data_IF_644126734079
#
_entry.id   IF_644126734079
#
_cell.length_a   1.000
_cell.length_b   1.000
_cell.length_c   1.000
_cell.angle_alpha   90.00
_cell.angle_beta   90.00
_cell.angle_gamma   90.00
#
_symmetry.space_group_name_H-M   'P 1'
#
loop_
_entity.id
_entity.type
_entity.pdbx_description
1 polymer ?
#
# COMPACT_ATOMS: atom_id res chain seq x y z
N UNK A 1 33.82 2.02 1.70
CA UNK A 1 33.14 0.75 2.22
C UNK A 1 32.08 0.44 1.57
N UNK A 2 32.24 -0.47 1.30
CA UNK A 2 30.48 -1.25 0.01
C UNK A 2 29.82 -1.45 1.33
N UNK A 3 28.67 -0.79 1.06
CA UNK A 3 27.37 -1.06 1.78
C UNK A 3 26.92 -2.19 0.97
N UNK A 4 26.56 -3.22 2.24
CA UNK A 4 26.22 -4.92 1.85
C UNK A 4 24.51 -4.36 1.84
N UNK A 5 24.07 -4.84 0.71
CA UNK A 5 22.65 -4.70 0.24
C UNK A 5 22.21 -6.70 1.18
N UNK A 6 21.76 -6.62 1.92
CA UNK A 6 20.90 -7.69 1.98
C UNK A 6 19.62 -7.57 2.05
N UNK A 7 19.13 -8.25 0.95
CA UNK A 7 17.86 -8.60 0.38
C UNK A 7 17.29 -9.97 0.54
N UNK A 8 16.65 -10.19 1.77
CA UNK A 8 15.62 -11.54 1.98
C UNK A 8 14.52 -11.51 1.42
N UNK A 9 14.90 -12.51 0.91
CA UNK A 9 13.60 -13.00 -0.33
C UNK A 9 12.92 -14.09 0.41
N UNK A 10 11.55 -13.82 0.62
CA UNK A 10 10.77 -15.47 0.92
C UNK A 10 9.87 -15.48 0.16
N UNK A 11 10.54 -16.24 -1.05
CA UNK A 11 9.36 -17.28 -1.73
C UNK A 11 8.81 -18.09 -1.04
N UNK A 12 7.44 -17.33 -0.90
CA UNK A 12 6.02 -18.53 -0.85
C UNK A 12 5.82 -18.88 -2.31
N UNK A 13 6.30 -20.24 -2.54
CA UNK A 13 5.43 -21.40 -3.31
C UNK A 13 4.59 -21.53 -3.34
N UNK A 14 3.64 -20.75 -4.69
CA UNK A 14 1.93 -21.22 -5.22
C UNK A 14 2.31 -22.68 -5.05
N UNK A 15 1.24 -23.53 -4.26
CA UNK A 15 0.52 -24.66 -4.37
C UNK A 15 -0.74 -24.54 -5.02
N UNK A 16 -1.04 -24.41 -6.20
CA UNK A 16 -2.27 -23.97 -6.77
C UNK A 16 -3.38 -24.71 -6.63
N UNK A 17 -4.50 -24.97 -5.71
CA UNK A 17 -5.22 -25.31 -5.37
C UNK A 17 -6.04 -24.76 -6.74
N UNK A 18 -7.10 -25.99 -7.31
CA UNK A 18 -8.00 -25.95 -7.84
C UNK A 18 -9.45 -25.51 -7.73
N UNK A 19 -9.30 -25.78 -6.35
CA UNK A 19 -11.07 -25.67 -5.68
C UNK A 19 -11.49 -24.57 -5.73
N UNK A 20 -12.57 -23.85 -6.25
CA UNK A 20 -13.39 -22.72 -6.89
C UNK A 20 -14.11 -22.62 -5.71
N UNK A 21 -14.04 -22.56 -4.51
CA UNK A 21 -15.04 -22.35 -3.34
C UNK A 21 -15.51 -20.97 -3.39
N UNK A 22 -16.38 -20.85 -3.36
CA UNK A 22 -17.80 -19.94 -3.10
C UNK A 22 -16.46 -19.12 -1.49
N UNK A 23 -16.08 -17.97 -1.87
CA UNK A 23 -16.04 -17.06 -0.76
C UNK A 23 -17.13 -17.46 0.66
N UNK A 24 -16.32 -17.54 1.74
CA UNK A 24 -17.33 -17.85 2.99
C UNK A 24 -18.18 -16.28 2.90
N UNK A 25 -19.39 -16.35 3.11
CA UNK A 25 -19.88 -15.26 3.71
C UNK A 25 -19.53 -14.22 4.14
N UNK A 26 -19.45 -13.36 4.35
CA UNK A 26 -18.57 -12.01 4.69
C UNK A 26 -19.99 -12.05 6.09
N UNK A 27 -19.08 -12.22 7.57
CA UNK A 27 -19.94 -11.29 8.48
C UNK A 27 -19.69 -9.72 9.09
N UNK A 28 -21.10 -9.24 8.80
CA UNK A 28 -21.49 -8.16 8.69
C UNK A 28 -19.97 -7.14 10.09
N UNK A 29 -19.73 -6.07 9.45
CA UNK A 29 -18.70 -5.64 10.56
C UNK A 29 -19.65 -4.93 11.04
N UNK A 30 -19.92 -4.44 12.21
CA UNK A 30 -20.39 -4.01 13.05
C UNK A 30 -20.15 -2.21 12.96
N UNK A 31 -20.98 -1.55 12.71
CA UNK A 31 -20.64 0.03 12.68
C UNK A 31 -20.16 0.89 13.44
N UNK A 32 -19.05 1.43 13.43
CA UNK A 32 -18.13 2.06 14.21
C UNK A 32 -17.60 3.36 13.64
N UNK A 33 -17.10 4.41 14.65
CA UNK A 33 -16.24 5.33 13.83
C UNK A 33 -14.48 4.74 14.24
N UNK A 34 -14.44 3.64 14.34
CA UNK A 34 -13.03 3.13 14.38
C UNK A 34 -12.70 2.57 13.15
N UNK A 35 -11.73 2.66 12.86
CA UNK A 35 -11.60 2.72 11.78
C UNK A 35 -11.04 0.75 11.53
N UNK A 36 -11.81 0.43 10.04
CA UNK A 36 -11.47 -1.16 10.21
C UNK A 36 -9.84 -1.30 9.14
N UNK A 37 -9.51 -0.06 9.03
CA UNK A 37 -8.06 -0.44 8.74
C UNK A 37 -7.32 0.90 8.13
N UNK A 38 -6.00 0.73 9.03
CA UNK A 38 -5.04 2.23 9.20
C UNK A 38 -3.62 1.41 8.31
N UNK A 39 -3.51 2.42 7.33
CA UNK A 39 -1.98 2.22 6.92
C UNK A 39 -1.23 3.68 6.32
N UNK A 40 0.12 3.32 6.55
CA UNK A 40 0.95 4.44 6.10
C UNK A 40 1.45 3.58 4.75
N UNK A 41 1.75 4.67 3.52
CA UNK A 41 1.84 4.07 2.49
C UNK A 41 3.34 5.38 1.98
N UNK A 42 4.31 4.91 1.51
CA UNK A 42 5.75 5.60 0.66
C UNK A 42 4.85 7.11 0.28
N UNK A 43 5.83 7.86 0.48
CA UNK A 43 5.65 9.30 -0.40
C UNK A 43 6.50 8.90 -1.86
N UNK A 44 6.76 10.19 -2.58
CA UNK A 44 8.15 10.36 -3.55
C UNK A 44 9.31 10.74 -2.73
N UNK A 45 8.96 11.14 -1.49
CA UNK A 45 10.19 11.86 -0.54
C UNK A 45 9.70 11.55 0.28
N UNK A 46 10.10 10.22 0.91
CA UNK A 46 9.87 10.01 2.73
C UNK A 46 10.57 10.52 3.63
N UNK A 47 11.42 11.32 2.94
CA UNK A 47 12.49 12.31 4.12
C UNK A 47 11.32 13.40 4.91
N UNK A 48 10.26 13.62 4.24
CA UNK A 48 9.68 15.14 4.45
C UNK A 48 8.41 14.88 4.08
N UNK A 49 7.64 13.51 3.68
CA UNK A 49 6.35 13.13 3.47
C UNK A 49 5.61 12.03 3.99
N UNK A 50 4.41 11.76 4.42
CA UNK A 50 3.88 10.13 4.38
C UNK A 50 2.81 10.72 4.59
N UNK A 51 2.38 9.61 3.57
CA UNK A 51 0.41 9.32 3.29
C UNK A 51 0.14 8.66 4.45
N UNK A 52 -1.28 8.98 4.82
CA UNK A 52 -1.74 8.27 6.01
C UNK A 52 -3.11 7.99 5.59
N UNK A 53 -3.64 6.39 5.13
CA UNK A 53 -5.09 6.22 5.19
C UNK A 53 -5.82 5.54 5.93
N UNK A 54 -7.06 5.16 6.01
CA UNK A 54 -7.56 4.63 6.81
C UNK A 54 -9.13 4.13 5.94
N UNK A 55 -9.93 3.51 6.60
CA UNK A 55 -11.56 2.95 5.92
C UNK A 55 -12.07 3.05 7.34
N UNK A 56 -13.85 3.68 6.71
CA UNK A 56 -14.58 3.62 7.87
C UNK A 56 -15.96 3.02 6.74
N UNK A 57 -16.75 2.80 7.90
CA UNK A 57 -18.46 1.82 7.45
C UNK A 57 -19.40 3.42 7.34
N UNK A 58 -18.77 4.55 7.97
CA UNK A 58 -19.97 5.55 7.56
C UNK A 58 -18.96 6.68 6.82
N UNK A 59 -19.28 7.85 6.54
CA UNK A 59 -18.89 9.00 6.01
C UNK A 59 -19.37 10.40 7.05
N UNK A 60 -17.82 10.53 7.82
CA UNK A 60 -17.90 12.00 8.89
C UNK A 60 -16.69 12.27 8.24
N UNK A 61 -16.72 13.82 9.01
CA UNK A 61 -15.33 14.46 9.42
C UNK A 61 -14.29 13.52 9.60
N UNK A 62 -13.06 13.96 9.18
CA UNK A 62 -12.06 12.97 10.09
C UNK A 62 -11.12 13.49 9.58
N UNK A 63 -9.49 13.50 10.42
CA UNK A 63 -8.55 13.99 10.57
C UNK A 63 -7.50 12.93 11.06
N UNK A 64 -6.19 13.20 10.40
CA UNK A 64 -5.01 12.74 11.15
C UNK A 64 -4.32 13.59 11.85
N UNK A 65 -4.19 13.26 13.14
CA UNK A 65 -3.62 14.45 14.25
C UNK A 65 -2.35 13.27 14.46
N UNK A 66 -1.31 14.48 14.10
CA UNK A 66 0.51 13.87 14.26
C UNK A 66 1.31 14.78 15.17
N UNK A 67 2.23 14.35 15.86
CA UNK A 67 3.39 15.38 16.97
C UNK A 67 4.38 14.16 16.37
N UNK A 68 5.74 15.15 16.63
CA UNK A 68 7.03 14.25 16.76
C UNK A 68 6.99 13.34 17.84
N UNK A 69 7.81 12.61 18.49
CA UNK A 69 8.11 11.63 19.75
C UNK A 69 8.73 12.59 20.60
N UNK A 70 7.97 12.95 21.69
CA UNK A 70 8.43 13.51 22.93
C UNK A 70 8.19 15.02 22.66
N UNK A 71 7.06 15.38 21.58
CA UNK A 71 7.13 17.05 21.98
C UNK A 71 5.34 16.80 22.15
N UNK A 72 4.69 17.71 22.60
CA UNK A 72 3.33 17.79 22.71
C UNK A 72 2.51 18.66 22.22
N UNK A 73 3.16 19.32 21.46
CA UNK A 73 2.69 19.77 19.71
C UNK A 73 2.26 19.09 19.00
N UNK A 74 0.65 18.91 18.99
CA UNK A 74 -0.15 17.98 18.11
C UNK A 74 -0.73 19.25 16.58
N UNK A 75 -0.31 18.61 15.31
CA UNK A 75 -0.33 19.08 13.99
C UNK A 75 -1.94 18.11 13.87
N UNK A 76 -2.97 18.64 13.07
CA UNK A 76 -4.13 17.99 12.42
C UNK A 76 -4.35 18.28 11.24
N UNK A 77 -4.14 17.19 10.07
CA UNK A 77 -4.51 17.28 9.20
C UNK A 77 -5.83 16.92 8.57
N UNK A 78 -6.92 17.42 8.05
CA UNK A 78 -7.77 16.60 7.30
C UNK A 78 -7.32 15.86 6.70
N UNK A 79 -8.75 14.92 6.59
CA UNK A 79 -8.18 13.66 5.99
C UNK A 79 -9.48 13.48 4.80
N UNK A 80 -9.20 13.57 3.47
CA UNK A 80 -10.09 13.64 2.27
C UNK A 80 -10.82 12.27 2.13
N UNK A 81 -12.18 12.18 2.12
CA UNK A 81 -12.92 10.77 1.63
C UNK A 81 -13.29 10.62 0.80
N UNK A 82 -13.31 9.46 0.33
CA UNK A 82 -13.89 8.36 -1.18
C UNK A 82 -14.52 7.51 -0.81
N UNK A 83 -15.79 7.32 -1.43
CA UNK A 83 -16.79 6.06 -1.40
C UNK A 83 -15.97 4.84 -1.94
N UNK A 84 -16.12 3.55 -1.41
CA UNK A 84 -15.80 3.20 -1.66
C UNK A 84 -17.41 1.82 -1.79
N UNK A 85 -17.43 1.43 -3.09
CA UNK A 85 -18.70 0.92 -3.09
C UNK A 85 -18.10 -0.70 -2.90
N UNK A 86 -19.25 -1.32 -1.79
CA UNK A 86 -19.06 -2.67 -1.36
C UNK A 86 -19.70 -3.16 -2.85
N UNK A 87 -19.09 -4.75 -2.67
CA UNK A 87 -19.83 -6.21 -2.89
C UNK A 87 -19.49 -7.28 -2.43
N UNK A 88 -19.95 -8.45 -3.24
CA UNK A 88 -20.20 -9.62 -2.40
C UNK A 88 -20.59 -9.93 -0.85
N UNK A 89 -21.43 -9.41 -0.92
CA UNK A 89 -22.20 -9.13 0.49
C UNK A 89 -21.51 -8.34 1.76
N UNK A 90 -20.40 -7.26 0.76
CA UNK A 90 -19.77 -6.15 1.85
C UNK A 90 -21.04 -4.59 1.51
N UNK A 91 -20.78 -3.83 2.37
CA UNK A 91 -20.96 -2.97 2.76
C UNK A 91 -20.08 -2.10 1.90
N UNK A 92 -20.68 -0.91 1.48
CA UNK A 92 -20.05 0.58 0.89
C UNK A 92 -19.19 0.79 2.33
N UNK A 93 -18.27 1.42 2.33
CA UNK A 93 -17.50 2.19 2.69
C UNK A 93 -16.87 3.83 2.39
N UNK A 94 -15.56 3.69 3.00
CA UNK A 94 -15.05 5.55 2.89
C UNK A 94 -13.65 5.25 3.05
N UNK A 95 -12.71 5.66 2.16
CA UNK A 95 -11.56 4.96 2.26
C UNK A 95 -11.08 7.08 2.37
N UNK A 96 -10.36 6.90 3.41
CA UNK A 96 -10.19 8.46 3.79
C UNK A 96 -8.15 8.58 3.56
N UNK A 97 -8.08 9.70 3.46
CA UNK A 97 -6.58 10.02 2.76
C UNK A 97 -6.05 11.31 3.32
N UNK A 98 -5.22 11.18 4.23
CA UNK A 98 -4.26 12.62 4.57
C UNK A 98 -2.70 12.17 4.01
N UNK A 99 -2.34 13.64 3.46
CA UNK A 99 -0.82 13.85 3.23
C UNK A 99 -0.47 14.36 4.48
N UNK A 100 0.73 14.13 5.15
CA UNK A 100 1.74 14.97 6.15
C UNK A 100 2.62 15.14 5.71
N UNK A 101 3.22 16.51 5.60
CA UNK A 101 3.92 17.23 4.34
C UNK A 101 5.00 17.79 5.57
N UNK A 102 6.25 18.24 5.28
CA UNK A 102 7.14 19.04 5.68
C UNK A 102 7.67 18.77 6.94
N UNK A 103 7.49 17.30 7.18
CA UNK A 103 8.26 16.25 8.22
C UNK A 103 9.92 16.44 8.34
N UNK A 104 10.22 16.77 9.55
CA UNK A 104 11.79 16.84 9.62
C UNK A 104 12.49 15.41 9.72
N UNK A 105 13.14 15.35 8.30
CA UNK A 105 14.48 14.28 8.21
C UNK A 105 14.92 13.04 9.78
N UNK A 106 14.71 12.16 8.98
CA UNK A 106 15.24 10.99 9.94
C UNK A 106 14.70 10.72 11.77
N UNK A 107 13.10 11.69 11.71
CA UNK A 107 12.47 12.39 13.19
C UNK A 107 12.28 10.88 13.17
N UNK A 108 11.06 10.64 14.65
CA UNK A 108 10.07 10.03 15.00
C UNK A 108 9.23 10.55 15.54
N UNK A 109 7.91 10.02 14.88
CA UNK A 109 6.64 10.82 14.81
C UNK A 109 5.56 9.38 15.44
N UNK A 110 4.54 9.82 16.19
CA UNK A 110 3.40 8.99 16.44
C UNK A 110 1.86 9.94 15.67
N UNK A 111 0.86 9.16 15.28
CA UNK A 111 0.23 9.34 14.34
C UNK A 111 -1.34 8.89 15.31
N UNK A 112 -2.30 9.06 15.11
CA UNK A 112 -3.67 8.72 15.83
C UNK A 112 -4.61 9.50 14.33
N UNK A 113 -6.23 8.84 14.53
CA UNK A 113 -7.27 8.85 13.60
C UNK A 113 -7.88 9.94 14.63
N UNK A 114 -8.94 11.00 13.77
CA UNK A 114 -9.71 11.09 14.69
C UNK A 114 -11.03 11.21 13.90
N UNK A 115 -12.09 10.65 14.07
CA UNK A 115 -13.35 10.61 13.73
C UNK A 115 -14.56 11.31 13.76
N UNK A 116 -15.31 12.00 13.94
CA UNK A 116 -16.29 12.73 14.34
C UNK A 116 -15.50 13.01 16.08
N UNK A 117 -15.94 12.28 16.90
CA UNK A 117 -15.57 12.60 18.67
C UNK A 117 -14.65 11.36 18.83
N UNK A 118 -14.63 10.37 18.42
CA UNK A 118 -13.59 9.36 18.67
C UNK A 118 -12.38 9.53 17.70
N UNK A 119 -11.65 8.86 19.14
CA UNK A 119 -9.68 9.34 18.77
C UNK A 119 -9.03 8.18 19.22
N UNK A 120 -8.45 7.31 17.82
CA UNK A 120 -7.52 6.50 18.12
C UNK A 120 -6.05 6.41 19.13
N UNK A 121 -5.82 5.29 19.55
CA UNK A 121 -4.33 5.32 20.12
C UNK A 121 -3.53 5.96 18.78
N UNK A 122 -2.41 6.19 19.48
CA UNK A 122 -1.48 6.29 18.87
C UNK A 122 -0.45 5.21 18.47
N UNK A 123 0.30 5.29 17.12
CA UNK A 123 0.52 4.48 16.06
C UNK A 123 2.00 5.46 15.73
N UNK A 124 3.43 4.69 15.73
CA UNK A 124 4.54 5.18 15.15
C UNK A 124 4.90 5.27 13.94
N UNK A 125 5.39 6.12 13.43
CA UNK A 125 6.10 6.63 12.02
C UNK A 125 7.74 7.17 12.42
N UNK A 126 8.48 6.79 11.21
CA UNK A 126 9.91 7.47 11.22
C UNK A 126 10.00 7.85 9.56
N UNK A 127 10.08 8.94 9.91
CA UNK A 127 10.87 9.40 8.00
C UNK A 127 11.99 8.80 7.56
N UNK A 128 12.53 8.73 6.61
CA UNK A 128 14.12 8.70 6.24
C UNK A 128 15.02 9.33 6.78
N UNK A 129 16.14 8.88 6.97
CA UNK A 129 16.94 9.46 7.28
C UNK A 129 18.43 9.71 6.85
N UNK A 130 18.06 9.15 5.37
CA UNK A 130 19.00 9.01 4.51
C UNK A 130 20.22 8.19 4.39
N UNK A 131 20.03 6.83 5.67
CA UNK A 131 21.19 6.33 6.52
C UNK A 131 21.28 4.75 5.49
N UNK A 132 21.06 3.79 5.91
CA UNK A 132 21.16 2.24 5.60
C UNK A 132 19.78 1.95 6.06
N UNK A 133 18.87 1.43 5.77
CA UNK A 133 17.70 0.60 5.68
C UNK A 133 17.29 -0.93 5.01
N UNK A 134 16.58 -1.27 5.97
CA UNK A 134 16.22 -2.92 4.82
C UNK A 134 14.61 -2.74 5.09
N UNK A 135 13.81 -3.28 3.97
CA UNK A 135 12.87 -3.51 3.51
C UNK A 135 12.42 -5.42 3.89
N UNK A 136 11.00 -5.17 3.69
CA UNK A 136 10.51 -6.38 3.85
C UNK A 136 9.97 -6.58 2.25
N UNK A 137 10.06 -7.47 1.43
CA UNK A 137 9.51 -7.65 0.26
C UNK A 137 8.81 -9.02 -0.07
N UNK A 138 7.43 -8.58 -0.16
CA UNK A 138 6.53 -9.89 0.01
C UNK A 138 5.19 -10.20 -1.68
N UNK A 139 6.11 -10.66 -2.30
CA UNK A 139 5.04 -11.44 -3.25
C UNK A 139 4.06 -12.22 -3.47
N UNK A 140 3.00 -11.94 -4.18
CA UNK A 140 2.04 -13.51 -4.38
C UNK A 140 1.65 -13.22 -3.21
N UNK A 141 0.45 -12.70 -2.32
CA UNK A 141 0.31 -12.85 -1.20
C UNK A 141 -1.66 -13.67 -1.24
N UNK A 142 -1.72 -13.33 -2.52
CA UNK A 142 -3.18 -14.21 -2.77
C UNK A 142 -3.22 -15.18 -2.12
N UNK A 143 -5.15 -15.34 -1.41
CA UNK A 143 -5.16 -16.69 -0.87
C UNK A 143 -6.82 -16.71 -0.54
N UNK A 144 -6.93 -18.01 -0.37
CA UNK A 144 -8.70 -18.52 -0.49
C UNK A 144 -8.93 -18.01 1.19
N UNK A 145 -8.30 -17.82 2.37
CA UNK A 145 -8.58 -17.26 3.44
C UNK A 145 -7.71 -16.50 4.18
N UNK A 146 -6.24 -15.69 3.72
CA UNK A 146 -5.48 -15.28 4.47
C UNK A 146 -4.86 -15.85 5.51
N UNK A 147 -5.37 -16.77 5.92
CA UNK A 147 -5.07 -17.52 7.58
C UNK A 147 -3.65 -17.84 7.32
N UNK A 148 -3.23 -18.38 6.18
CA UNK A 148 -1.22 -18.58 5.89
C UNK A 148 -0.68 -17.15 5.81
N UNK A 149 -1.36 -16.53 5.05
CA UNK A 149 -0.12 -15.19 4.67
C UNK A 149 -0.42 -14.01 6.26
N UNK A 150 -1.32 -14.15 7.19
CA UNK A 150 -1.50 -13.47 7.64
C UNK A 150 -0.20 -13.85 8.83
N UNK A 151 -0.62 -15.58 9.01
CA UNK A 151 0.87 -15.85 9.83
C UNK A 151 2.32 -15.67 9.51
N UNK A 152 2.22 -15.37 7.95
CA UNK A 152 4.01 -15.69 7.07
C UNK A 152 4.07 -14.32 6.89
N UNK A 153 3.31 -13.20 6.79
CA UNK A 153 3.63 -11.57 7.42
C UNK A 153 3.97 -11.59 8.55
N UNK A 154 3.09 -11.26 9.46
CA UNK A 154 3.64 -11.48 10.93
C UNK A 154 4.88 -12.02 11.12
N UNK A 155 5.28 -12.92 10.74
CA UNK A 155 6.47 -13.99 11.21
C UNK A 155 7.82 -13.13 10.50
N UNK A 156 7.23 -12.39 9.43
CA UNK A 156 8.48 -11.81 8.13
C UNK A 156 8.78 -10.86 9.21
N UNK A 157 7.62 -9.89 9.75
CA UNK A 157 7.89 -8.59 9.64
C UNK A 157 8.66 -8.90 11.45
N UNK A 158 8.19 -9.77 12.62
CA UNK A 158 8.60 -10.24 13.91
C UNK A 158 10.06 -10.36 13.34
N UNK A 159 10.36 -10.91 12.40
CA UNK A 159 12.08 -11.12 12.68
C UNK A 159 12.57 -9.93 11.86
N UNK A 160 11.77 -8.81 11.55
CA UNK A 160 12.45 -7.84 10.62
C UNK A 160 11.85 -6.28 11.44
N UNK A 161 12.09 -5.75 12.30
CA UNK A 161 11.50 -5.20 13.20
C UNK A 161 12.06 -3.34 13.21
N UNK A 162 13.02 -3.92 12.69
CA UNK A 162 13.82 -2.70 12.14
C UNK A 162 13.63 -2.20 10.88
N UNK A 163 13.14 -3.52 10.41
CA UNK A 163 12.62 -2.75 8.15
C UNK A 163 12.03 -1.20 8.59
N UNK A 164 12.30 -0.69 7.35
CA UNK A 164 12.16 0.98 7.22
C UNK A 164 10.69 0.93 6.58
N UNK A 165 10.43 0.09 5.49
CA UNK A 165 8.98 -0.32 4.83
C UNK A 165 9.56 -1.53 4.37
N UNK A 166 7.70 -1.82 4.02
CA UNK A 166 7.59 -2.75 2.78
C UNK A 166 7.34 -2.61 1.73
N UNK A 167 7.42 -3.70 0.73
CA UNK A 167 6.90 -3.56 -0.68
C UNK A 167 5.91 -5.08 -1.11
N UNK A 168 4.94 -4.64 -1.86
CA UNK A 168 4.02 -5.99 -1.90
C UNK A 168 4.20 -5.98 -3.45
N UNK A 169 4.69 -7.37 -3.91
CA UNK A 169 4.97 -7.25 -5.83
C UNK A 169 3.50 -7.62 -6.63
N UNK A 170 2.82 -7.59 -5.88
CA UNK A 170 1.58 -7.47 -7.20
C UNK A 170 0.81 -8.80 -6.69
N UNK A 171 -0.25 -9.30 -6.86
CA UNK A 171 -0.88 -10.22 -6.73
C UNK A 171 -1.82 -10.35 -5.28
N UNK A 172 -2.11 -9.13 -4.37
CA UNK A 172 -2.34 -9.12 -2.98
C UNK A 172 -3.16 -9.87 -2.27
N UNK A 173 -4.17 -9.88 -3.36
CA UNK A 173 -5.60 -10.48 -3.76
C UNK A 173 -5.25 -11.61 -4.90
N UNK A 174 -6.57 -12.65 -4.38
CA UNK A 174 -6.93 -13.49 -5.30
C UNK A 174 -7.68 -13.16 -6.39
N UNK A 175 -8.54 -12.02 -6.17
CA UNK A 175 -9.70 -11.25 -7.27
C UNK A 175 -9.38 -9.72 -6.63
N UNK A 176 -8.93 -8.79 -7.68
CA UNK A 176 -8.96 -7.54 -7.35
C UNK A 176 -10.40 -7.15 -7.24
N UNK A 177 -11.21 -7.39 -7.61
CA UNK A 177 -12.88 -6.93 -7.17
C UNK A 177 -13.57 -7.18 -6.22
N UNK A 178 -12.84 -7.87 -5.63
CA UNK A 178 -13.67 -8.65 -4.63
C UNK A 178 -13.16 -8.14 -3.21
N UNK A 179 -14.35 -7.55 -2.68
CA UNK A 179 -14.21 -5.74 -1.48
C UNK A 179 -13.93 -7.30 -0.44
N UNK A 180 -14.49 -8.39 0.30
CA UNK A 180 -13.87 -9.08 0.93
C UNK A 180 -12.66 -9.85 0.86
N UNK A 181 -11.96 -10.00 -0.08
CA UNK A 181 -10.52 -10.66 0.15
C UNK A 181 -9.72 -9.23 0.24
N UNK A 182 -9.95 -7.88 0.10
CA UNK A 182 -9.44 -6.68 -0.09
C UNK A 182 -9.64 -6.70 1.94
N UNK A 183 -10.57 -6.41 2.47
CA UNK A 183 -10.83 -6.49 3.89
C UNK A 183 -10.14 -7.53 4.48
N UNK A 184 -9.72 -9.06 4.16
CA UNK A 184 -8.95 -9.96 4.60
C UNK A 184 -7.88 -10.31 4.53
N UNK A 185 -7.37 -9.53 3.52
CA UNK A 185 -5.46 -9.03 3.44
C UNK A 185 -4.88 -7.34 4.30
N UNK A 186 -6.29 -6.39 4.27
CA UNK A 186 -5.73 -5.67 4.93
C UNK A 186 -5.95 -5.93 6.85
N UNK A 187 -6.39 -6.43 7.02
CA UNK A 187 -7.13 -7.28 8.70
C UNK A 187 -5.61 -8.04 8.46
N UNK A 188 -5.18 -8.88 7.63
CA UNK A 188 -3.53 -9.52 7.76
C UNK A 188 -2.47 -8.86 7.96
N UNK A 189 -2.42 -7.79 7.61
CA UNK A 189 -1.74 -6.47 7.47
C UNK A 189 -1.47 -5.80 8.76
N UNK A 190 -2.49 -5.61 9.46
CA UNK A 190 -2.49 -4.99 11.13
C UNK A 190 -1.16 -5.32 12.04
N UNK A 191 -0.57 -4.33 12.01
CA UNK A 191 0.52 -4.47 12.81
C UNK A 191 1.90 -4.10 12.12
N UNK A 192 1.61 -4.15 10.76
CA UNK A 192 2.61 -3.85 10.04
C UNK A 192 2.32 -2.94 9.76
N UNK A 193 1.21 -2.71 8.52
CA UNK A 193 1.32 -1.21 7.48
C UNK A 193 0.77 0.16 8.67
N UNK A 194 0.09 -0.36 9.64
CA UNK A 194 0.13 0.97 10.51
C UNK A 194 1.40 1.25 11.38
N UNK A 195 2.20 1.05 11.06
CA UNK A 195 3.84 1.16 11.41
C UNK A 195 4.29 0.92 11.22
N UNK A 196 4.79 0.91 9.48
CA UNK A 196 5.91 1.03 8.57
C UNK A 196 4.67 1.04 7.45
N UNK A 197 5.39 2.01 6.50
CA UNK A 197 5.05 2.64 5.15
C UNK A 197 4.52 1.06 4.20
N UNK A 198 4.02 1.34 3.25
CA UNK A 198 3.87 -0.02 2.68
C UNK A 198 4.26 0.85 0.68
N UNK A 199 4.98 0.32 0.27
CA UNK A 199 5.22 0.37 -0.98
C UNK A 199 4.53 -1.20 -1.86
N UNK A 200 2.76 -0.41 -2.76
CA UNK A 200 2.46 -1.51 -3.53
C UNK A 200 2.73 -1.51 -4.71
N UNK A 201 2.34 -2.47 -5.83
CA UNK A 201 2.47 -2.60 -6.91
C UNK A 201 0.95 -3.45 -7.78
N UNK A 202 0.91 -3.66 -8.63
CA UNK A 202 -0.32 -4.64 -9.27
C UNK A 202 0.35 -5.69 -9.86
N UNK A 203 -0.42 -6.35 -9.55
CA UNK A 203 -0.37 -8.22 -10.24
C UNK A 203 -1.23 -8.35 -11.01
N UNK A 204 -1.79 -9.61 -11.64
CA UNK A 204 -2.92 -9.36 -12.72
C UNK A 204 -4.22 -9.99 -12.03
N UNK A 205 -4.11 -10.55 -10.87
CA UNK A 205 -5.30 -10.93 -10.53
C UNK A 205 -5.62 -9.62 -9.66
N UNK A 206 -5.19 -8.44 -9.51
CA UNK A 206 -5.79 -6.77 -9.06
C UNK A 206 -7.13 -6.30 -10.77
N UNK A 207 -6.73 -7.14 -11.79
CA UNK A 207 -7.69 -7.12 -12.95
C UNK A 207 -8.27 -8.04 -12.93
N UNK A 208 -9.01 -8.98 -12.17
CA UNK A 208 -9.89 -9.88 -12.57
C UNK A 208 -11.21 -9.27 -11.89
N UNK A 209 -12.13 -9.41 -12.67
CA UNK A 209 -13.78 -9.27 -12.10
C UNK A 209 -14.36 -10.00 -11.28
N UNK A 210 -15.19 -10.24 -10.22
CA UNK A 210 -15.83 -11.46 -9.74
C UNK A 210 -16.20 -12.52 -10.08
N UNK A 211 -16.18 -12.31 -11.52
CA UNK A 211 -16.49 -13.74 -12.58
C UNK A 211 -15.18 -14.25 -13.42
N UNK A 212 -13.88 -13.38 -12.73
CA UNK A 212 -12.85 -14.02 -13.56
C UNK A 212 -12.60 -13.36 -15.11
N UNK A 213 -13.17 -12.41 -15.01
CA UNK A 213 -12.84 -11.52 -16.62
C UNK A 213 -11.85 -10.45 -16.29
N UNK A 214 -11.08 -9.74 -16.90
CA UNK A 214 -10.33 -8.74 -17.11
C UNK A 214 -11.66 -7.61 -16.32
N UNK A 215 -11.29 -6.45 -15.60
CA UNK A 215 -11.49 -5.56 -14.84
C UNK A 215 -10.29 -4.47 -14.84
N UNK A 216 -10.89 -2.92 -14.77
CA UNK A 216 -9.86 -2.47 -14.40
C UNK A 216 -9.47 -2.41 -12.90
N UNK A 217 -8.19 -2.20 -12.46
CA UNK A 217 -7.87 -2.13 -10.89
C UNK A 217 -8.51 -1.13 -9.93
N UNK A 218 -9.82 -0.94 -10.30
CA UNK A 218 -10.43 0.48 -9.59
C UNK A 218 -9.82 0.09 -7.92
N UNK A 219 -10.61 -0.89 -7.44
CA UNK A 219 -10.01 -1.29 -5.95
C UNK A 219 -8.97 -1.00 -5.54
N UNK A 220 -7.99 -1.77 -6.43
CA UNK A 220 -6.38 -1.46 -6.12
C UNK A 220 -5.85 -0.23 -5.91
N UNK A 221 -6.60 0.56 -7.20
CA UNK A 221 -6.48 2.06 -7.02
C UNK A 221 -7.12 3.11 -5.72
N UNK A 222 -7.70 2.41 -5.45
CA UNK A 222 -9.10 3.39 -4.38
C UNK A 222 -8.40 2.87 -3.05
N UNK A 223 -7.83 1.36 -2.78
CA UNK A 223 -7.29 1.10 -1.69
C UNK A 223 -5.65 1.85 -1.32
N UNK A 224 -4.82 2.19 -2.36
CA UNK A 224 -3.33 2.67 -2.28
C UNK A 224 -3.19 3.99 -2.99
N UNK A 225 -3.00 5.07 -1.92
CA UNK A 225 -2.76 6.42 -2.74
C UNK A 225 -1.33 6.61 -2.55
N UNK A 226 -0.39 5.96 -3.40
CA UNK A 226 0.89 6.25 -4.12
C UNK A 226 1.24 7.72 -4.48
N UNK A 227 2.62 7.56 -4.40
CA UNK A 227 2.93 8.92 -5.15
C UNK A 227 2.50 9.01 -6.27
N UNK A 228 2.62 10.21 -6.79
CA UNK A 228 1.37 10.72 -8.24
C UNK A 228 2.86 11.35 -9.03
N UNK A 229 3.59 10.53 -9.62
CA UNK A 229 4.89 11.37 -10.22
C UNK A 229 4.93 10.65 -11.69
N UNK A 230 4.32 9.47 -11.57
CA UNK A 230 4.25 9.13 -12.96
C UNK A 230 3.87 10.31 -14.06
N UNK A 231 2.46 9.33 -14.81
CA UNK A 231 1.72 9.78 -15.80
C UNK A 231 0.54 10.60 -14.84
N UNK A 232 -0.06 11.75 -15.80
CA UNK A 232 -1.64 12.07 -15.25
C UNK A 232 -2.12 11.15 -15.32
N UNK A 233 -2.25 10.88 -16.51
CA UNK A 233 -3.83 10.05 -17.14
C UNK A 233 -3.95 8.11 -16.37
N UNK A 234 -2.37 8.10 -15.66
CA UNK A 234 -2.21 6.46 -14.90
C UNK A 234 -1.89 6.29 -13.60
N UNK A 235 -2.66 7.38 -12.84
CA UNK A 235 -2.40 7.98 -11.25
C UNK A 235 -2.29 6.74 -10.50
N UNK A 236 -1.03 5.76 -10.04
CA UNK A 236 -1.24 4.70 -9.08
C UNK A 236 -0.74 3.39 -10.14
N UNK A 237 -0.81 3.31 -11.28
CA UNK A 237 -0.30 2.31 -12.05
C UNK A 237 1.16 2.13 -12.23
N UNK A 238 2.33 2.88 -12.44
CA UNK A 238 3.47 3.28 -12.19
C UNK A 238 4.14 4.62 -11.31
N UNK A 239 4.95 4.35 -10.36
CA UNK A 239 5.49 5.65 -9.49
C UNK A 239 6.83 5.47 -9.38
N UNK A 240 7.31 6.38 -9.17
CA UNK A 240 8.63 6.03 -8.17
C UNK A 240 8.62 6.57 -6.50
N UNK A 241 9.91 6.39 -5.73
CA UNK A 241 9.94 6.39 -4.56
C UNK A 241 11.40 6.70 -4.09
N UNK A 242 11.82 7.47 -3.49
CA UNK A 242 13.75 7.39 -3.06
C UNK A 242 13.37 6.90 -1.28
N UNK A 243 13.95 6.40 -0.94
CA UNK A 243 14.62 6.00 0.64
C UNK A 243 16.33 5.60 0.53
N UNK A 244 16.81 6.72 1.58
CA UNK A 244 18.38 6.49 1.77
C UNK A 244 18.44 6.78 0.16
N UNK A 245 19.73 5.98 0.21
CA UNK A 245 20.13 6.14 -1.90
C UNK A 245 19.58 5.52 -3.09
N UNK A 246 18.89 5.29 -2.57
CA UNK A 246 17.96 4.43 -3.49
C UNK A 246 16.99 5.03 -3.76
N UNK A 247 16.80 5.04 -5.27
CA UNK A 247 15.82 5.41 -5.93
C UNK A 247 14.69 3.47 -6.27
N UNK A 248 13.40 3.68 -6.15
CA UNK A 248 12.65 2.59 -6.62
C UNK A 248 11.80 3.24 -7.98
N UNK A 249 11.49 2.94 -8.26
CA UNK A 249 10.85 2.37 -9.75
C UNK A 249 9.88 1.75 -9.94
N UNK A 250 8.55 1.88 -9.33
CA UNK A 250 7.50 0.66 -9.80
C UNK A 250 6.76 0.95 -11.08
N UNK A 251 6.55 -0.08 -11.65
CA UNK A 251 5.88 -0.53 -12.88
C UNK A 251 5.20 -1.29 -12.74
N UNK A 252 3.70 -1.23 -14.06
CA UNK A 252 2.91 -1.89 -14.28
C UNK A 252 2.70 -2.70 -15.21
N UNK A 253 3.31 -4.10 -15.00
CA UNK A 253 3.39 -4.87 -16.54
C UNK A 253 2.20 -6.12 -16.53
N UNK A 254 1.00 -5.44 -15.98
CA UNK A 254 -0.11 -6.04 -16.73
C UNK A 254 -0.98 -5.76 -18.16
N UNK A 255 0.31 -5.21 -18.83
CA UNK A 255 0.24 -4.90 -20.35
C UNK A 255 -1.30 -5.12 -21.20
N UNK A 256 -0.92 -6.80 -21.07
CA UNK A 256 -1.96 -7.38 -22.00
C UNK A 256 -3.67 -7.38 -21.27
N UNK A 257 -3.53 -7.68 -20.03
CA UNK A 257 -5.07 -7.34 -19.18
C UNK A 257 -5.59 -6.33 -19.07
N UNK A 258 -4.66 -5.02 -19.28
CA UNK A 258 -5.42 -3.66 -19.50
C UNK A 258 -5.41 -3.31 -21.04
N UNK A 259 -5.14 -3.61 -21.75
CA UNK A 259 -4.80 -3.00 -23.00
C UNK A 259 -6.01 -2.50 -23.60
N UNK A 260 -6.97 -3.23 -23.43
CA UNK A 260 -8.63 -2.86 -23.87
C UNK A 260 -8.95 -1.65 -23.44
N UNK A 261 -8.10 -1.83 -22.07
CA UNK A 261 -8.73 0.29 -21.54
C UNK A 261 -7.67 1.08 -21.90
N UNK A 262 -6.37 0.75 -22.15
CA UNK A 262 -5.40 1.71 -21.97
C UNK A 262 -4.20 1.31 -22.74
N UNK A 263 -4.52 1.06 -24.29
CA UNK A 263 -3.72 0.93 -25.40
C UNK A 263 -2.16 1.48 -25.35
N UNK A 264 -2.20 2.68 -24.89
CA UNK A 264 -0.73 3.44 -24.41
C UNK A 264 0.02 3.45 -23.66
N UNK A 265 -0.47 2.49 -22.25
CA UNK A 265 -0.28 2.40 -20.90
C UNK A 265 1.18 2.27 -21.04
N UNK A 266 1.72 1.02 -22.30
CA UNK A 266 3.30 0.75 -22.30
C UNK A 266 4.30 1.34 -22.68
N UNK A 267 3.47 2.62 -23.71
CA UNK A 267 4.49 3.22 -24.10
C UNK A 267 4.84 4.48 -23.20
N UNK A 268 3.48 4.76 -22.65
CA UNK A 268 4.01 5.96 -21.88
C UNK A 268 4.67 5.24 -20.45
N UNK A 269 4.53 4.68 -19.84
CA UNK A 269 5.25 4.21 -18.71
C UNK A 269 6.42 3.66 -19.05
N UNK A 270 6.99 3.19 -20.14
CA UNK A 270 8.59 2.83 -20.88
C UNK A 270 9.05 4.42 -21.19
N UNK A 271 8.68 5.22 -21.33
CA UNK A 271 8.96 6.84 -21.42
C UNK A 271 9.60 7.32 -20.48
N UNK A 272 8.51 6.87 -19.30
CA UNK A 272 8.61 7.90 -18.39
C UNK A 272 9.49 7.27 -17.16
N UNK A 273 9.67 6.17 -17.57
CA UNK A 273 10.48 4.75 -16.72
C UNK A 273 12.10 5.11 -16.99
N UNK A 274 12.29 5.62 -18.37
CA UNK A 274 13.59 5.98 -18.90
C UNK A 274 13.73 7.37 -18.30
N UNK A 275 12.73 8.41 -18.98
CA UNK A 275 13.35 9.96 -18.21
C UNK A 275 13.44 10.09 -16.61
N UNK A 276 12.61 8.98 -15.69
CA UNK A 276 12.62 8.65 -14.29
C UNK A 276 13.63 8.44 -13.58
N UNK A 277 14.73 7.13 -14.19
CA UNK A 277 15.76 6.59 -14.11
C UNK A 277 17.24 7.70 -14.73
N UNK A 278 16.77 8.32 -15.52
CA UNK A 278 17.69 8.69 -15.85
C UNK A 278 17.92 10.23 -15.39
N UNK A 279 16.71 11.04 -14.80
CA UNK A 279 16.95 12.25 -13.71
C UNK A 279 17.39 12.05 -12.30
N UNK A 280 17.29 10.84 -11.80
CA UNK A 280 17.56 10.50 -10.32
C UNK A 280 18.62 10.50 -9.90
N UNK A 281 19.70 11.28 -9.40
CA UNK A 281 21.32 10.99 -9.05
C UNK A 281 21.41 10.00 -7.54
N UNK A 282 20.50 9.36 -7.14
CA UNK A 282 20.72 8.35 -6.48
C UNK A 282 21.56 7.46 -6.66
N UNK A 283 22.42 6.51 -5.62
CA UNK A 283 23.49 5.72 -5.93
C UNK A 283 22.88 4.34 -6.95
N UNK A 284 22.09 3.91 -5.96
CA UNK A 284 21.19 3.02 -6.54
C UNK A 284 19.92 2.91 -7.26
N UNK A 285 19.81 2.53 -8.19
CA UNK A 285 18.26 2.26 -8.92
C UNK A 285 17.98 0.96 -8.93
N UNK A 286 16.56 0.81 -8.57
CA UNK A 286 15.86 -0.51 -7.99
C UNK A 286 14.83 -0.69 -9.08
N UNK A 287 14.03 -1.29 -9.90
CA UNK A 287 13.15 -1.64 -10.30
C UNK A 287 12.20 -2.45 -9.83
N UNK A 288 11.12 -2.30 -9.34
CA UNK A 288 10.23 -3.07 -9.61
C UNK A 288 8.86 -3.35 -10.03
N UNK A 289 8.58 -4.63 -10.67
CA UNK A 289 7.20 -5.24 -11.47
C UNK A 289 7.12 -6.51 -11.12
N UNK A 290 6.32 -7.25 -11.15
CA UNK A 290 5.61 -8.20 -10.93
C UNK A 290 5.65 -9.21 -12.20
N UNK A 291 5.48 -8.74 -13.34
CA UNK A 291 6.13 -9.82 -14.36
C UNK A 291 7.11 -9.50 -15.34
N UNK A 292 7.61 -10.23 -15.58
CA UNK A 292 9.05 -10.02 -16.65
C UNK A 292 8.38 -10.03 -17.83
#
# INVERSE_FOLDING_TARGET
>A
MAAAFAVTLFLAGCAGSTDKGTSPAAVPLKETMNPISVRQLVAADNEHNRTIMFQLLKSVEAFVEYREKGNDRIFSVPAKGVVLKGNNGITDSYIYTAELKDLEKGAAYEYRTRTGNTVSGWMDFRTDDGGAFKAVIYPDSQSADYTGWSKLAAKAYELNKDAAFFVSMGDLVDNGQDEYQWRAWMRSMKGIMDTIPGAGMMGDHEDYSLYWKMAKPDRYLGHFYLPNNGDADYKGYFYSFDWGDVHFTVLDTQLNELKEWYPDLFEREKKWAADDLARTDKKWKVVLMHKD
#
